data_IF_598426342167
#
_entry.id   IF_598426342167
#
_cell.length_a   1.000
_cell.length_b   1.000
_cell.length_c   1.000
_cell.angle_alpha   90.00
_cell.angle_beta   90.00
_cell.angle_gamma   90.00
#
_symmetry.space_group_name_H-M   'P 1'
#
loop_
_entity.id
_entity.type
_entity.pdbx_description
1 polymer ?
#
# COMPACT_ATOMS: atom_id res chain seq x y z
N UNK A 1 2.46 -18.31 -2.57
CA UNK A 1 3.76 -17.25 -2.69
C UNK A 1 3.78 -15.84 -3.22
N UNK A 2 2.19 -15.83 -4.07
CA UNK A 2 2.24 -14.58 -4.62
C UNK A 2 1.85 -13.32 -3.97
N UNK A 3 1.16 -13.42 -2.88
CA UNK A 3 0.74 -12.30 -1.89
C UNK A 3 2.01 -11.90 -0.69
N UNK A 4 2.97 -12.74 -0.72
CA UNK A 4 4.62 -12.54 -0.02
C UNK A 4 4.77 -11.56 -0.85
N UNK A 5 5.23 -12.15 -2.52
CA UNK A 5 6.04 -11.52 -3.06
C UNK A 5 5.85 -9.77 -2.65
N UNK A 6 4.42 -9.48 -2.75
CA UNK A 6 3.92 -8.08 -3.16
C UNK A 6 4.21 -7.34 -1.51
N UNK A 7 4.15 -8.76 -0.25
CA UNK A 7 4.45 -7.80 0.97
C UNK A 7 6.05 -7.79 0.95
N UNK A 8 7.04 -8.70 0.55
CA UNK A 8 8.19 -8.19 0.28
C UNK A 8 8.72 -6.72 -0.29
N UNK A 9 8.04 -6.84 -1.58
CA UNK A 9 8.17 -5.41 -2.17
C UNK A 9 7.72 -3.97 -1.30
N UNK A 10 6.92 -4.17 -0.68
CA UNK A 10 6.15 -2.79 0.20
C UNK A 10 7.22 -3.07 1.50
N UNK A 11 7.63 -3.99 2.06
CA UNK A 11 8.80 -4.21 2.65
C UNK A 11 10.33 -3.19 2.00
N UNK A 12 10.60 -3.71 0.90
CA UNK A 12 11.37 -2.95 0.50
C UNK A 12 11.21 -1.18 0.09
N UNK A 13 9.92 -1.13 -0.30
CA UNK A 13 9.35 0.04 -0.94
C UNK A 13 9.68 1.14 1.32
N UNK A 14 9.23 0.19 1.94
CA UNK A 14 9.39 0.64 3.21
C UNK A 14 10.64 1.09 3.79
N UNK A 15 11.55 0.18 3.17
CA UNK A 15 12.83 0.26 3.75
C UNK A 15 13.58 1.44 2.63
N UNK A 16 13.32 1.67 2.01
CA UNK A 16 13.97 2.62 0.87
C UNK A 16 13.41 4.25 1.50
N UNK A 17 12.21 4.17 1.22
CA UNK A 17 11.57 5.91 2.46
C UNK A 17 12.10 6.29 3.57
N UNK A 18 12.08 4.81 4.32
CA UNK A 18 12.92 5.20 5.83
C UNK A 18 14.50 5.35 5.39
N UNK A 19 15.04 5.16 4.22
CA UNK A 19 16.30 5.53 4.06
C UNK A 19 16.52 7.15 3.84
N UNK A 20 15.82 7.26 2.84
CA UNK A 20 15.55 8.85 2.41
C UNK A 20 15.11 9.88 3.56
N UNK A 21 13.83 9.27 4.47
CA UNK A 21 13.80 10.12 5.80
C UNK A 21 14.79 10.14 6.63
N UNK A 22 16.02 9.32 6.83
CA UNK A 22 16.91 9.09 7.87
C UNK A 22 17.94 10.01 7.13
N UNK A 23 17.84 10.03 5.68
CA UNK A 23 19.17 11.62 5.23
C UNK A 23 18.48 12.63 4.87
N UNK A 24 17.38 13.25 5.15
CA UNK A 24 16.87 13.97 5.70
C UNK A 24 17.36 14.67 6.84
N UNK A 25 18.69 15.55 6.53
CA UNK A 25 19.43 16.12 7.48
C UNK A 25 18.95 18.04 7.71
N UNK A 26 19.05 19.15 8.37
CA UNK A 26 18.56 20.74 8.57
C UNK A 26 17.04 21.03 9.84
N UNK A 27 17.74 21.80 10.27
CA UNK A 27 16.46 22.24 10.66
C UNK A 27 15.66 23.56 10.40
N UNK A 28 14.49 23.24 10.03
CA UNK A 28 13.07 24.42 9.32
C UNK A 28 12.28 23.82 9.02
N UNK A 29 10.86 24.95 9.08
CA UNK A 29 9.54 24.56 9.11
C UNK A 29 9.39 23.79 7.30
N UNK A 30 9.76 23.83 6.20
CA UNK A 30 9.73 23.20 4.87
C UNK A 30 10.53 21.70 5.29
N UNK A 31 11.24 21.76 6.06
CA UNK A 31 11.84 20.01 6.16
C UNK A 31 11.28 19.56 7.28
N UNK A 32 10.74 19.85 8.32
CA UNK A 32 9.74 19.41 8.86
C UNK A 32 8.72 18.98 8.45
N UNK A 33 8.39 19.71 7.46
CA UNK A 33 6.60 19.26 6.53
C UNK A 33 7.32 17.96 5.92
N UNK A 34 8.06 18.48 5.06
CA UNK A 34 8.71 16.84 4.11
C UNK A 34 8.97 16.05 5.25
N UNK A 35 9.59 15.94 6.34
CA UNK A 35 10.15 14.66 7.14
C UNK A 35 8.46 13.96 7.57
N UNK A 36 7.75 15.15 8.22
CA UNK A 36 6.42 14.81 7.95
C UNK A 36 6.00 13.58 7.41
N UNK A 37 5.88 14.25 5.86
CA UNK A 37 4.70 13.65 4.75
C UNK A 37 5.64 12.40 4.41
N UNK A 38 7.08 11.92 4.68
CA UNK A 38 7.74 10.88 4.20
C UNK A 38 7.58 9.96 5.74
N UNK A 39 7.29 10.30 6.96
CA UNK A 39 7.15 9.15 7.92
C UNK A 39 4.87 8.63 7.85
N UNK A 40 4.75 9.72 7.07
CA UNK A 40 3.28 9.21 6.99
C UNK A 40 3.33 8.75 6.10
N UNK A 41 3.66 8.66 4.66
CA UNK A 41 3.88 7.27 3.46
C UNK A 41 4.66 5.97 3.97
N UNK A 42 5.33 6.27 4.91
CA UNK A 42 6.00 5.06 5.37
C UNK A 42 5.17 4.25 6.68
N UNK A 43 4.55 5.00 7.49
CA UNK A 43 3.32 4.64 7.92
C UNK A 43 2.27 3.74 7.13
N UNK A 44 2.08 4.48 6.44
CA UNK A 44 1.14 3.80 5.66
C UNK A 44 1.81 2.51 4.92
N UNK A 45 2.93 2.31 4.09
CA UNK A 45 3.29 1.32 3.89
C UNK A 45 3.76 -0.09 5.07
N UNK A 46 3.64 0.34 5.79
CA UNK A 46 3.79 -0.68 7.03
C UNK A 46 2.26 -1.35 7.35
N UNK A 47 1.39 0.04 7.34
CA UNK A 47 -0.16 -1.13 7.49
C UNK A 47 -0.34 -1.76 6.55
N UNK A 48 0.18 -0.93 4.79
CA UNK A 48 -0.42 -2.18 4.26
C UNK A 48 -0.03 -3.96 4.16
N UNK A 49 1.59 -3.41 4.67
CA UNK A 49 2.67 -4.96 5.12
C UNK A 49 2.22 -5.91 5.49
N UNK A 50 1.50 -4.76 6.63
CA UNK A 50 0.78 -5.89 7.87
C UNK A 50 -0.87 -6.32 7.13
N UNK A 51 -1.54 -5.55 6.62
CA UNK A 51 -2.58 -6.38 5.54
C UNK A 51 -2.06 -7.78 4.83
N UNK A 52 -1.13 -7.26 4.26
CA UNK A 52 -0.76 -8.23 2.64
C UNK A 52 -0.04 -9.73 3.80
N UNK A 53 0.59 -9.40 5.20
CA UNK A 53 1.09 -10.41 5.60
C UNK A 53 -0.18 -11.15 6.00
N UNK A 54 -1.39 -10.95 6.53
CA UNK A 54 -2.10 -11.23 7.11
C UNK A 54 -3.46 -11.98 6.29
N UNK A 55 -3.58 -11.26 4.80
CA UNK A 55 -3.84 -12.08 4.10
C UNK A 55 -2.64 -13.12 2.77
N UNK A 56 -1.94 -13.00 3.15
CA UNK A 56 -0.97 -14.15 2.66
C UNK A 56 -0.91 -15.32 3.83
N UNK A 57 -0.98 -15.03 4.93
CA UNK A 57 -1.91 -16.20 5.62
C UNK A 57 -2.98 -17.00 5.68
N UNK A 58 -3.52 -16.28 5.34
CA UNK A 58 -5.17 -17.09 5.20
C UNK A 58 -4.77 -17.91 3.70
N UNK A 59 -4.52 -17.06 2.76
CA UNK A 59 -3.89 -17.64 0.93
C UNK A 59 -3.10 -18.87 1.68
N UNK A 60 -2.11 -19.16 2.18
CA UNK A 60 -1.26 -19.90 2.31
C UNK A 60 -2.06 -21.56 3.53
N UNK A 61 -2.94 -20.96 4.21
CA UNK A 61 -3.61 -22.10 5.10
C UNK A 61 -5.08 -23.09 4.02
N UNK A 62 -5.73 -21.49 3.11
CA UNK A 62 -6.83 -22.23 2.73
C UNK A 62 -6.14 -23.27 1.39
N UNK A 63 -4.71 -22.47 1.12
CA UNK A 63 -4.31 -23.56 -0.20
C UNK A 63 -4.72 -22.89 -1.74
N UNK A 64 -4.07 -23.28 -2.57
CA UNK A 64 -4.38 -22.85 -3.68
C UNK A 64 -5.68 -23.07 -4.33
N UNK A 65 -6.23 -23.93 -4.10
CA UNK A 65 -7.34 -24.75 -4.65
C UNK A 65 -8.66 -23.89 -4.40
N UNK A 66 -8.85 -22.84 -3.58
CA UNK A 66 -9.77 -22.15 -3.18
C UNK A 66 -10.17 -21.00 -4.04
N UNK A 67 -10.93 -20.73 -4.75
CA UNK A 67 -11.51 -20.24 -5.74
C UNK A 67 -11.44 -18.72 -5.56
N UNK A 68 -10.37 -17.90 -5.75
CA UNK A 68 -10.37 -16.89 -5.99
C UNK A 68 -10.54 -15.62 -4.68
N UNK A 69 -11.22 -16.45 -3.69
CA UNK A 69 -11.53 -15.59 -2.58
C UNK A 69 -11.03 -15.71 -1.25
N UNK A 70 -9.95 -14.91 -1.30
CA UNK A 70 -8.80 -14.98 0.61
C UNK A 70 -9.82 -15.05 1.75
N UNK A 71 -10.96 -13.62 1.83
CA UNK A 71 -11.75 -13.68 2.91
C UNK A 71 -12.77 -12.91 2.60
N UNK A 72 -13.77 -13.39 3.30
CA UNK A 72 -15.33 -12.71 2.78
C UNK A 72 -15.52 -11.96 1.42
N UNK A 73 -15.41 -10.82 0.85
CA UNK A 73 -15.45 -10.21 -0.05
C UNK A 73 -14.40 -10.06 -0.49
N UNK A 74 -13.31 -10.37 -0.41
CA UNK A 74 -11.75 -10.50 -0.93
C UNK A 74 -11.32 -10.96 -1.76
N UNK A 75 -11.07 -11.07 -3.13
CA UNK A 75 -10.65 -11.76 -4.32
C UNK A 75 -9.20 -11.43 -4.96
N UNK A 76 -8.80 -12.26 -4.35
CA UNK A 76 -7.16 -12.82 -5.12
C UNK A 76 -7.15 -13.55 -6.91
N UNK A 77 -6.57 -12.36 -7.38
CA UNK A 77 -6.30 -12.99 -8.69
C UNK A 77 -4.91 -13.05 -9.45
N UNK A 78 -4.56 -14.07 -10.15
CA UNK A 78 -3.34 -14.72 -10.45
C UNK A 78 -3.02 -14.92 -11.76
N UNK A 79 -2.77 -13.26 -13.07
CA UNK A 79 -3.04 -13.54 -14.49
C UNK A 79 -1.48 -13.05 -14.63
N UNK A 80 -0.60 -14.13 -15.97
CA UNK A 80 0.49 -13.47 -15.97
C UNK A 80 1.50 -12.83 -15.35
N UNK A 81 1.90 -12.99 -14.05
CA UNK A 81 3.00 -12.09 -13.19
C UNK A 81 2.13 -11.20 -12.16
N UNK A 82 0.83 -10.75 -12.34
CA UNK A 82 -0.40 -9.96 -11.98
C UNK A 82 -0.43 -10.74 -10.96
N UNK A 83 -0.84 -9.77 -9.90
CA UNK A 83 -1.26 -10.39 -8.69
C UNK A 83 -2.47 -9.21 -8.44
N UNK A 84 -3.49 -9.52 -8.45
CA UNK A 84 -4.49 -8.04 -7.90
C UNK A 84 -5.13 -9.10 -7.13
N UNK A 85 -5.35 -8.07 -5.68
CA UNK A 85 -6.06 -8.17 -4.61
C UNK A 85 -7.06 -7.36 -4.59
N UNK A 86 -8.65 -7.84 -4.50
CA UNK A 86 -10.00 -6.98 -4.76
C UNK A 86 -11.01 -6.62 -3.68
N UNK A 87 -11.26 -6.12 -3.11
CA UNK A 87 -12.72 -5.57 -2.26
C UNK A 87 -13.68 -5.61 -3.19
N UNK A 88 -14.81 -6.12 -3.01
CA UNK A 88 -16.20 -5.90 -3.74
C UNK A 88 -17.12 -4.22 -3.09
N UNK A 89 -16.69 -4.42 -1.82
CA UNK A 89 -17.35 -3.64 -1.34
C UNK A 89 -17.29 -3.38 0.35
N UNK A 90 -16.51 -1.73 0.49
CA UNK A 90 -16.23 -0.75 -0.38
C UNK A 90 -15.36 -1.14 -1.59
N UNK A 91 -14.97 -0.62 -2.63
CA UNK A 91 -14.33 -1.19 -3.88
C UNK A 91 -12.95 -0.84 -3.41
N UNK A 92 -11.86 -1.53 -3.40
CA UNK A 92 -10.80 -1.21 -3.24
C UNK A 92 -10.00 -2.28 -3.87
N UNK A 93 -8.67 -2.14 -4.51
CA UNK A 93 -7.92 -2.89 -5.71
C UNK A 93 -6.34 -2.82 -4.73
N UNK A 94 -6.17 -3.50 -4.62
CA UNK A 94 -4.09 -3.47 -4.45
C UNK A 94 -3.84 -4.29 -5.69
N UNK A 95 -3.21 -3.84 -6.77
CA UNK A 95 -1.96 -4.28 -7.89
C UNK A 95 -0.54 -4.41 -7.55
N UNK A 96 -0.15 -5.77 -8.28
CA UNK A 96 0.95 -5.87 -8.32
C UNK A 96 1.49 -6.53 -9.62
N UNK A 97 2.21 -5.98 -10.38
CA UNK A 97 2.64 -6.43 -11.40
C UNK A 97 4.52 -7.41 -11.72
N UNK A 98 5.28 -7.61 -10.46
CA UNK A 98 6.37 -7.66 -10.07
C UNK A 98 6.96 -6.53 -9.96
N UNK A 99 7.08 -5.45 -10.37
CA UNK A 99 7.96 -3.84 -10.02
C UNK A 99 7.32 -2.57 -9.54
N UNK A 100 5.57 -2.73 -9.78
CA UNK A 100 5.29 -1.71 -8.97
C UNK A 100 3.82 -1.85 -8.29
N UNK A 101 3.57 -1.31 -7.20
CA UNK A 101 2.66 -2.07 -6.48
C UNK A 101 1.43 -0.70 -6.36
N UNK A 102 0.32 -0.80 -6.74
CA UNK A 102 -0.89 -0.14 -6.78
C UNK A 102 -2.22 0.27 -6.01
N UNK A 103 -2.52 0.81 -5.12
CA UNK A 103 -3.70 0.76 -4.63
C UNK A 103 -4.77 1.78 -4.98
N UNK A 104 -6.27 1.18 -5.34
CA UNK A 104 -7.30 2.21 -6.27
C UNK A 104 -8.45 2.31 -4.90
N UNK A 105 -8.86 3.41 -4.76
CA UNK A 105 -9.92 3.27 -3.57
C UNK A 105 -11.08 4.32 -3.79
N UNK A 106 -12.22 4.00 -4.63
CA UNK A 106 -12.78 5.39 -5.55
C UNK A 106 -12.25 6.04 -6.46
N UNK A 107 -11.93 7.12 -6.10
CA UNK A 107 -11.39 8.21 -7.19
C UNK A 107 -10.22 8.68 -6.56
N UNK A 108 -9.53 8.14 -5.97
CA UNK A 108 -8.21 7.54 -5.41
C UNK A 108 -6.99 6.55 -5.82
N UNK A 109 -5.59 7.27 -6.03
CA UNK A 109 -4.79 6.19 -6.62
C UNK A 109 -3.88 6.48 -5.90
N UNK A 110 -2.78 5.39 -5.80
CA UNK A 110 -1.72 5.74 -4.80
C UNK A 110 -0.67 4.34 -5.84
N UNK A 111 0.23 4.80 -6.48
CA UNK A 111 1.44 3.75 -7.01
C UNK A 111 2.83 4.41 -6.67
N UNK A 112 3.45 2.74 -6.23
CA UNK A 112 4.83 3.09 -5.70
C UNK A 112 5.89 2.35 -7.57
N UNK A 113 6.68 3.53 -7.73
CA UNK A 113 7.42 2.59 -8.96
C UNK A 113 9.08 3.04 -8.70
N UNK A 114 9.56 2.14 -8.96
CA UNK A 114 11.61 1.95 -8.67
C UNK A 114 11.63 3.03 -7.41
N UNK A 115 11.20 1.96 -6.46
CA UNK A 115 11.40 2.50 -4.74
C UNK A 115 11.46 3.50 -4.29
N UNK A 116 11.31 4.93 -5.17
CA UNK A 116 10.82 6.17 -4.22
C UNK A 116 9.99 7.07 -5.44
N UNK A 117 9.31 6.45 -6.77
CA UNK A 117 8.53 7.34 -7.29
C UNK A 117 7.01 6.89 -6.81
N UNK A 118 6.37 8.02 -6.31
CA UNK A 118 4.95 8.14 -5.78
C UNK A 118 4.17 8.78 -7.26
N UNK A 119 3.44 8.11 -7.66
CA UNK A 119 2.37 8.49 -8.42
C UNK A 119 0.78 8.00 -7.69
N UNK A 120 0.02 9.25 -8.13
CA UNK A 120 -1.10 9.45 -7.47
C UNK A 120 -2.04 9.82 -8.10
N UNK A 121 -3.31 9.57 -7.65
CA UNK A 121 -4.59 10.58 -8.34
C UNK A 121 -5.58 10.48 -7.38
N UNK A 122 -6.14 12.11 -7.51
CA UNK A 122 -6.88 12.33 -6.79
C UNK A 122 -8.56 12.86 -8.03
N UNK A 123 -9.50 12.36 -7.61
CA UNK A 123 -10.36 12.62 -8.70
C UNK A 123 -9.75 12.33 -10.29
N UNK A 124 -9.70 13.29 -11.02
CA UNK A 124 -9.03 13.47 -12.57
C UNK A 124 -8.04 14.07 -12.51
N UNK A 125 -7.36 14.51 -11.18
CA UNK A 125 -6.01 14.72 -11.17
C UNK A 125 -4.82 13.56 -11.03
N UNK A 126 -4.17 13.74 -12.09
CA UNK A 126 -3.41 12.62 -11.90
C UNK A 126 -1.29 13.38 -12.31
N UNK A 127 -0.64 13.03 -11.20
CA UNK A 127 0.63 13.75 -11.10
C UNK A 127 1.40 12.34 -10.66
N UNK A 128 3.20 12.83 -10.23
CA UNK A 128 3.99 11.88 -9.84
C UNK A 128 5.22 12.92 -9.40
N UNK A 129 5.64 11.98 -8.55
CA UNK A 129 6.85 12.62 -7.92
C UNK A 129 7.78 11.81 -7.09
N UNK A 130 9.00 12.32 -7.27
CA UNK A 130 10.28 11.44 -7.21
C UNK A 130 10.36 11.56 -5.59
N UNK A 131 10.43 11.08 -4.28
CA UNK A 131 9.73 11.28 -2.69
C UNK A 131 11.42 11.55 -2.24
N UNK A 132 12.90 11.38 -3.60
CA UNK A 132 14.15 11.99 -3.01
C UNK A 132 13.91 13.37 -3.18
N UNK A 133 13.19 13.79 -4.13
CA UNK A 133 12.98 15.50 -4.51
C UNK A 133 12.27 16.24 -3.39
N UNK A 134 12.64 16.79 -2.31
CA UNK A 134 11.98 17.87 -1.28
C UNK A 134 10.72 18.54 -2.42
N UNK A 135 11.50 19.74 -2.83
CA UNK A 135 10.67 20.85 -3.57
C UNK A 135 9.90 20.38 -4.26
N UNK A 136 9.48 19.00 -4.98
CA UNK A 136 8.70 18.83 -5.46
C UNK A 136 7.49 18.10 -4.71
N UNK A 137 8.00 17.56 -3.61
CA UNK A 137 7.04 16.86 -3.06
C UNK A 137 6.55 17.53 -2.34
N UNK A 138 6.87 18.60 -1.44
CA UNK A 138 6.37 20.13 -0.84
C UNK A 138 4.75 20.99 -1.58
N UNK A 139 5.76 21.08 -2.77
CA UNK A 139 4.45 21.62 -3.74
C UNK A 139 3.41 20.66 -3.51
N UNK A 140 3.38 19.74 -4.06
CA UNK A 140 2.84 18.86 -4.07
C UNK A 140 1.67 18.15 -2.77
N UNK A 141 2.03 18.64 -1.90
CA UNK A 141 2.27 18.13 -0.59
C UNK A 141 0.72 17.39 -0.06
N UNK A 142 -0.53 18.64 -0.47
CA UNK A 142 -1.94 18.84 -0.12
C UNK A 142 -2.60 17.40 -1.04
N UNK A 143 -1.96 17.26 -2.25
CA UNK A 143 -2.65 16.20 -2.82
C UNK A 143 -2.24 14.39 -2.32
N UNK A 144 -0.60 14.67 -2.16
CA UNK A 144 0.05 13.52 -1.67
C UNK A 144 -0.86 13.19 -0.33
N UNK A 145 -0.79 14.06 0.25
CA UNK A 145 -1.50 13.82 2.05
C UNK A 145 -2.82 12.97 1.72
N UNK A 146 -3.28 13.71 0.87
CA UNK A 146 -4.67 13.65 0.24
C UNK A 146 -5.10 11.86 -0.21
N UNK A 147 -4.09 12.01 -0.56
CA UNK A 147 -3.84 10.17 -1.73
C UNK A 147 -3.90 9.40 -0.31
N UNK A 148 -2.62 9.66 0.07
CA UNK A 148 -2.18 8.75 1.12
C UNK A 148 -2.89 8.88 2.03
N UNK A 149 -3.73 9.28 2.98
CA UNK A 149 -4.29 9.57 4.01
C UNK A 149 -5.85 8.93 3.81
N UNK A 150 -6.08 8.81 2.60
CA UNK A 150 -7.27 8.12 1.91
C UNK A 150 -6.86 6.28 1.67
N UNK A 151 -5.96 6.20 1.20
CA UNK A 151 -5.03 4.90 1.33
C UNK A 151 -5.04 4.61 2.67
N UNK A 152 -4.52 5.09 3.65
CA UNK A 152 -4.36 4.72 5.08
C UNK A 152 -5.54 4.24 5.88
N UNK A 153 -6.66 5.32 5.54
CA UNK A 153 -7.92 5.10 6.13
C UNK A 153 -8.58 3.92 5.87
N UNK A 154 -8.32 3.44 4.28
CA UNK A 154 -9.01 2.40 3.62
C UNK A 154 -8.61 0.74 4.08
N UNK A 155 -7.05 0.82 4.01
CA UNK A 155 -6.38 -0.24 4.54
C UNK A 155 -6.58 -0.53 6.17
N UNK A 156 -6.76 0.53 6.99
CA UNK A 156 -7.01 0.36 7.88
C UNK A 156 -8.15 -0.24 8.35
N UNK A 157 -9.30 0.05 7.91
CA UNK A 157 -10.86 0.06 7.74
C UNK A 157 -11.13 -1.40 7.48
N UNK A 158 -10.45 -1.88 6.23
CA UNK A 158 -10.43 -2.94 6.05
C UNK A 158 -9.49 -4.22 6.46
N UNK A 159 -8.38 -3.78 7.57
CA UNK A 159 -7.60 -5.13 8.14
C UNK A 159 -8.08 -5.69 9.01
N UNK A 160 -9.45 -5.46 9.76
CA UNK A 160 -10.13 -6.08 10.30
C UNK A 160 -10.80 -7.26 9.89
N UNK A 161 -11.03 -7.67 8.46
CA UNK A 161 -11.93 -8.19 7.67
C UNK A 161 -10.73 -9.97 8.08
N UNK A 162 -9.61 -9.08 7.65
CA UNK A 162 -8.25 -10.08 7.43
C UNK A 162 -8.27 -11.20 8.96
N UNK A 163 -8.35 -9.98 10.29
CA UNK A 163 -8.21 -10.69 11.62
C UNK A 163 -9.36 -11.09 12.10
N UNK A 164 -10.59 -11.33 10.83
CA UNK A 164 -12.15 -12.07 11.54
C UNK A 164 -11.53 -13.57 11.00
N UNK A 165 -11.56 -13.12 9.70
CA UNK A 165 -11.14 -14.58 9.10
C UNK A 165 -10.10 -15.64 9.86
N UNK A 166 -9.01 -14.61 10.39
CA UNK A 166 -7.86 -15.71 10.75
C UNK A 166 -8.69 -16.53 12.15
N UNK A 167 -9.72 -15.78 12.86
CA UNK A 167 -10.36 -16.41 14.02
C UNK A 167 -11.36 -17.06 13.02
N UNK A 168 -12.17 -16.83 12.30
CA UNK A 168 -12.79 -17.99 12.23
C UNK A 168 -13.16 -19.31 11.91
N UNK A 169 -11.56 -19.48 10.85
CA UNK A 169 -10.68 -20.21 10.26
C UNK A 169 -10.00 -21.08 11.30
N UNK A 170 -9.52 -20.29 12.41
CA UNK A 170 -8.56 -20.95 13.58
C UNK A 170 -7.09 -21.01 12.86
N UNK A 171 -6.41 -20.02 12.17
CA UNK A 171 -5.32 -19.60 11.37
C UNK A 171 -4.52 -19.54 12.51
N UNK A 172 -2.81 -20.23 12.64
CA UNK A 172 -1.80 -19.25 13.48
C UNK A 172 -1.22 -18.46 12.17
N UNK A 173 -1.29 -17.22 12.42
CA UNK A 173 -0.58 -16.13 11.78
C UNK A 173 -0.12 -15.17 13.18
#
# INVERSE_FOLDING_TARGET
MALEDVARTVDALYRNIGAVLKGVSGEGRAKRMYRDLLSDIQSTLALVKRFLELAHCIERALGSELRARVCHRWFLTRNDGVVTLVKLEPRVTIYYDGSRIRITYDDREVEFEGGTTLRFRVNNFRDEVDLRNEDAVLEKRSLIREAIGRIKSIITHCTPDMELCIKEYRLRC
#
